data_IF_876696701803
#
_entry.id   IF_876696701803
#
_cell.length_a   1.000
_cell.length_b   1.000
_cell.length_c   1.000
_cell.angle_alpha   90.00
_cell.angle_beta   90.00
_cell.angle_gamma   90.00
#
_symmetry.space_group_name_H-M   'P 1'
#
loop_
_entity.id
_entity.type
_entity.pdbx_description
1 polymer ?
#
# COMPACT_ATOMS: atom_id res chain seq x y z
N UNK A 1 -18.30 20.07 -6.67
CA UNK A 1 -17.31 19.94 -7.78
C UNK A 1 -15.50 19.39 -7.52
N UNK A 2 -15.48 18.02 -7.75
CA UNK A 2 -14.84 17.65 -7.90
C UNK A 2 -13.78 18.09 -8.34
N UNK A 3 -12.73 18.58 -7.59
CA UNK A 3 -11.40 19.10 -7.67
C UNK A 3 -10.22 17.93 -8.67
N UNK A 4 -9.72 18.62 -9.54
CA UNK A 4 -8.54 17.78 -10.01
C UNK A 4 -7.54 17.28 -9.41
N UNK A 5 -7.88 15.82 -9.14
CA UNK A 5 -7.12 15.26 -8.74
C UNK A 5 -6.22 15.41 -9.42
N UNK A 6 -4.82 15.38 -9.01
CA UNK A 6 -3.42 14.89 -9.51
C UNK A 6 -3.54 13.91 -9.88
N UNK A 7 -3.25 12.78 -11.07
CA UNK A 7 -3.18 11.32 -11.49
C UNK A 7 -2.49 10.94 -10.44
N UNK A 8 -2.11 11.09 -8.96
CA UNK A 8 -0.97 10.20 -8.52
C UNK A 8 -1.33 8.66 -8.89
N UNK A 9 -0.17 7.90 -9.17
CA UNK A 9 0.16 6.79 -10.15
C UNK A 9 -0.23 6.00 -8.30
N UNK A 10 -1.23 5.19 -8.26
CA UNK A 10 -1.78 4.01 -7.49
C UNK A 10 -0.04 3.36 -6.84
N UNK A 11 0.63 3.55 -5.73
CA UNK A 11 2.11 2.56 -5.46
C UNK A 11 2.18 1.33 -6.17
N UNK A 12 0.50 0.36 -6.12
CA UNK A 12 0.58 -1.19 -6.66
C UNK A 12 1.04 -1.11 -8.32
N UNK A 13 0.89 0.18 -8.83
CA UNK A 13 1.25 0.17 -10.12
C UNK A 13 2.68 0.10 -10.37
N UNK A 14 3.69 0.25 -9.06
CA UNK A 14 4.77 1.09 -9.15
C UNK A 14 5.58 -0.47 -9.37
N UNK A 15 6.74 -0.84 -10.23
CA UNK A 15 7.77 -1.39 -10.26
C UNK A 15 8.46 -1.75 -8.95
N UNK A 16 8.74 -0.55 -8.28
CA UNK A 16 8.83 -1.05 -6.35
C UNK A 16 7.72 -2.24 -5.74
N UNK A 17 6.46 -2.13 -5.95
CA UNK A 17 5.56 -2.90 -5.70
C UNK A 17 5.65 -4.08 -6.14
N UNK A 18 5.84 -4.12 -7.50
CA UNK A 18 6.29 -5.71 -8.23
C UNK A 18 7.27 -6.24 -7.58
N UNK A 19 8.34 -5.20 -7.39
CA UNK A 19 9.43 -6.29 -6.53
C UNK A 19 8.83 -6.83 -5.27
N UNK A 20 8.75 -5.86 -4.39
CA UNK A 20 7.65 -6.55 -3.40
C UNK A 20 6.79 -7.94 -3.63
N UNK A 21 5.97 -7.83 -4.12
CA UNK A 21 5.13 -8.79 -4.82
C UNK A 21 5.61 -9.95 -5.24
N UNK A 22 7.07 -10.20 -5.88
CA UNK A 22 7.49 -10.94 -6.48
C UNK A 22 8.37 -11.50 -5.31
N UNK A 23 8.75 -11.30 -4.38
CA UNK A 23 9.27 -11.43 -2.87
C UNK A 23 7.92 -12.61 -2.19
N UNK A 24 6.90 -12.04 -2.80
CA UNK A 24 5.63 -12.67 -1.54
C UNK A 24 5.42 -14.04 -2.90
N UNK A 25 6.29 -14.62 -3.69
CA UNK A 25 5.73 -15.81 -5.07
C UNK A 25 4.69 -14.95 -5.93
N UNK A 26 4.20 -13.72 -5.85
CA UNK A 26 3.46 -13.14 -7.29
C UNK A 26 4.09 -13.03 -8.59
N UNK A 27 3.65 -13.11 -10.12
CA UNK A 27 4.70 -12.52 -10.84
C UNK A 27 3.54 -11.72 -11.34
N UNK A 28 4.18 -10.42 -11.98
CA UNK A 28 4.28 -9.21 -12.93
C UNK A 28 3.66 -9.37 -14.63
N UNK A 29 2.32 -8.77 -14.54
CA UNK A 29 1.83 -9.32 -15.93
C UNK A 29 1.83 -7.71 -16.11
N UNK A 30 1.68 -7.50 -17.66
CA UNK A 30 1.60 -6.38 -18.03
C UNK A 30 0.11 -6.50 -18.91
N UNK A 31 -0.62 -5.41 -18.78
CA UNK A 31 -1.92 -5.37 -19.09
C UNK A 31 -2.19 -3.99 -20.31
N UNK A 32 -2.96 -3.89 -21.40
CA UNK A 32 -3.51 -3.27 -22.43
C UNK A 32 -2.21 -2.24 -22.67
N UNK A 33 -1.39 -3.23 -23.09
CA UNK A 33 0.18 -2.35 -23.53
C UNK A 33 1.19 -1.64 -22.44
N UNK A 34 1.05 -2.04 -21.20
CA UNK A 34 1.75 -1.64 -20.45
C UNK A 34 0.62 -0.44 -19.87
N UNK A 35 -0.45 -0.43 -20.01
CA UNK A 35 -1.44 0.26 -19.33
C UNK A 35 -1.90 0.10 -17.68
N UNK A 36 -1.34 -1.34 -17.41
CA UNK A 36 -1.79 -1.35 -16.16
C UNK A 36 -0.55 -2.50 -15.72
N UNK A 37 -1.08 -2.89 -14.34
CA UNK A 37 0.15 -4.23 -13.79
C UNK A 37 -0.94 -4.79 -13.28
N UNK A 38 -0.84 -5.97 -13.60
CA UNK A 38 -1.62 -7.59 -12.84
C UNK A 38 -0.75 -8.27 -11.84
N UNK A 39 -1.26 -9.10 -10.77
CA UNK A 39 -0.48 -9.75 -9.85
C UNK A 39 -1.03 -11.12 -10.25
N UNK A 40 -0.46 -12.28 -10.34
CA UNK A 40 -0.50 -13.49 -10.60
C UNK A 40 0.17 -14.28 -9.40
N UNK A 41 -0.75 -15.75 -9.26
CA UNK A 41 0.14 -16.48 -8.09
C UNK A 41 -0.61 -17.92 -8.59
N UNK A 42 0.51 -18.84 -8.66
CA UNK A 42 0.40 -20.06 -8.47
C UNK A 42 -0.95 -20.97 -7.35
N UNK A 43 -1.83 -21.70 -7.86
CA UNK A 43 -2.46 -22.16 -6.82
C UNK A 43 -3.13 -23.55 -7.60
N UNK A 44 -2.70 -24.64 -6.36
CA UNK A 44 -2.84 -25.98 -6.57
C UNK A 44 -1.80 -26.66 -8.30
N UNK A 45 -0.61 -25.77 -8.27
CA UNK A 45 0.67 -26.30 -8.92
C UNK A 45 -0.20 -26.02 -10.65
N UNK A 46 -1.19 -26.01 -11.36
CA UNK A 46 -1.31 -25.53 -12.22
C UNK A 46 -2.61 -24.25 -12.45
N UNK A 47 -3.27 -24.14 -11.34
CA UNK A 47 -3.99 -22.96 -11.96
C UNK A 47 -3.57 -21.68 -11.23
N UNK A 48 -3.97 -20.44 -11.28
CA UNK A 48 -3.47 -19.58 -10.79
C UNK A 48 -4.56 -18.00 -10.29
N UNK A 49 -4.25 -17.18 -9.41
CA UNK A 49 -4.95 -16.26 -9.48
C UNK A 49 -4.64 -14.68 -9.42
N UNK A 50 -5.64 -14.23 -10.19
CA UNK A 50 -4.87 -12.96 -10.91
C UNK A 50 -5.56 -12.07 -10.01
N UNK A 51 -4.49 -11.06 -9.63
CA UNK A 51 -5.42 -9.97 -9.12
C UNK A 51 -5.03 -8.65 -9.60
N UNK A 52 -5.65 -7.40 -9.98
CA UNK A 52 -5.69 -5.92 -10.74
C UNK A 52 -5.97 -5.17 -9.52
N UNK A 53 -4.62 -4.20 -9.11
CA UNK A 53 -5.36 -3.44 -8.17
C UNK A 53 -5.11 -2.24 -8.70
N UNK A 54 -6.01 -1.11 -8.39
CA UNK A 54 -6.24 0.11 -9.20
C UNK A 54 -5.50 0.32 -10.80
N UNK A 55 -5.93 -0.10 -11.48
CA UNK A 55 -5.26 0.10 -12.54
C UNK A 55 -5.26 1.56 -13.44
N UNK A 56 -4.41 2.00 -13.96
CA UNK A 56 -3.87 3.75 -14.31
C UNK A 56 -5.42 4.06 -15.54
N UNK A 57 -6.43 3.06 -16.15
CA UNK A 57 -6.81 2.79 -17.42
C UNK A 57 -8.13 1.77 -17.09
N UNK A 58 -8.95 1.84 -17.59
CA UNK A 58 -10.27 0.69 -17.87
C UNK A 58 -9.27 -0.14 -18.51
N UNK A 59 -9.45 -1.25 -18.31
CA UNK A 59 -9.00 -2.33 -19.10
C UNK A 59 -10.48 -3.45 -20.21
N UNK A 60 -9.86 -3.89 -21.11
CA UNK A 60 -10.42 -4.28 -21.99
C UNK A 60 -10.81 -5.90 -21.64
N UNK A 61 -12.49 -5.98 -21.33
CA UNK A 61 -12.38 -7.05 -20.94
C UNK A 61 -11.78 -8.54 -22.10
N UNK A 62 -11.99 -8.13 -22.69
CA UNK A 62 -11.30 -9.48 -23.83
C UNK A 62 -10.07 -9.50 -23.59
N UNK A 63 -8.84 -8.49 -22.90
CA UNK A 63 -7.60 -8.53 -23.31
C UNK A 63 -7.85 -9.52 -21.78
N UNK A 64 -8.51 -8.96 -20.39
CA UNK A 64 -8.94 -9.79 -19.34
C UNK A 64 -8.73 -11.42 -19.24
N UNK A 65 -9.61 -11.69 -20.06
CA UNK A 65 -10.26 -12.84 -20.18
C UNK A 65 -9.22 -13.61 -21.38
N UNK A 66 -8.51 -13.03 -22.24
CA UNK A 66 -6.92 -13.87 -22.53
C UNK A 66 -5.74 -13.96 -21.60
N UNK A 67 -5.76 -13.15 -20.88
CA UNK A 67 -4.65 -13.40 -19.88
C UNK A 67 -5.14 -14.47 -19.19
N UNK A 68 -6.85 -14.49 -18.23
CA UNK A 68 -7.11 -15.21 -17.48
C UNK A 68 -6.95 -16.59 -17.96
N UNK A 69 -7.42 -16.86 -19.38
CA UNK A 69 -7.31 -18.20 -20.10
C UNK A 69 -6.11 -18.86 -20.33
N UNK A 70 -5.30 -17.38 -21.06
CA UNK A 70 -3.30 -18.51 -20.99
C UNK A 70 -2.73 -18.59 -19.76
N UNK A 71 -3.13 -17.98 -18.61
CA UNK A 71 -2.87 -18.29 -17.23
C UNK A 71 -3.34 -19.25 -16.70
N UNK A 72 -4.52 -19.59 -17.27
CA UNK A 72 -5.89 -21.19 -16.31
C UNK A 72 -5.71 -20.21 -14.88
N UNK A 73 -5.84 -18.85 -14.88
CA UNK A 73 -7.15 -18.07 -13.95
C UNK A 73 -8.31 -18.90 -13.46
N UNK A 74 -8.37 -19.47 -12.32
CA UNK A 74 -9.42 -19.83 -11.56
C UNK A 74 -10.55 -18.58 -11.06
N UNK A 75 -9.69 -17.18 -10.90
CA UNK A 75 -10.53 -15.83 -10.20
C UNK A 75 -9.60 -14.84 -10.56
N UNK A 76 -10.09 -13.77 -11.12
CA UNK A 76 -9.94 -12.36 -11.46
C UNK A 76 -9.87 -11.47 -10.45
N UNK A 77 -9.53 -11.05 -9.97
CA UNK A 77 -10.37 -10.08 -9.05
C UNK A 77 -9.49 -8.75 -9.52
N UNK A 78 -10.46 -7.47 -9.49
CA UNK A 78 -10.29 -6.54 -10.36
C UNK A 78 -10.53 -5.34 -8.90
N UNK A 79 -9.74 -4.53 -8.41
CA UNK A 79 -10.22 -3.27 -7.97
C UNK A 79 -10.07 -1.78 -8.31
N UNK A 80 -10.72 -1.45 -9.02
CA UNK A 80 -10.18 -0.12 -9.44
C UNK A 80 -10.25 1.11 -8.91
N UNK A 81 -9.86 2.43 -9.52
CA UNK A 81 -10.23 3.30 -8.57
C UNK A 81 -11.06 4.33 -8.26
N UNK A 82 -11.68 4.96 -7.05
CA UNK A 82 -12.60 5.71 -6.77
C UNK A 82 -13.19 6.64 -7.83
N UNK A 83 -14.29 6.24 -8.08
CA UNK A 83 -15.09 6.79 -9.32
C UNK A 83 -15.15 6.22 -10.79
N UNK A 84 -14.35 4.99 -11.26
CA UNK A 84 -14.35 4.63 -12.45
C UNK A 84 -14.99 3.30 -12.55
N UNK A 85 -16.34 2.68 -11.57
CA UNK A 85 -17.00 1.73 -11.44
C UNK A 85 -17.84 1.85 -12.26
N UNK A 86 -18.34 3.37 -12.49
CA UNK A 86 -19.37 3.06 -13.47
C UNK A 86 -18.72 3.14 -15.34
N UNK A 87 -17.89 3.65 -15.26
CA UNK A 87 -17.06 3.14 -16.79
C UNK A 87 -16.37 2.25 -17.31
N UNK A 88 -16.32 0.92 -16.07
CA UNK A 88 -15.60 -0.18 -16.59
C UNK A 88 -16.41 -0.82 -17.37
N UNK A 89 -15.75 -1.12 -19.10
CA UNK A 89 -16.76 -1.49 -19.96
C UNK A 89 -16.37 -2.89 -20.01
N UNK A 90 -15.84 -3.51 -18.87
CA UNK A 90 -16.03 -4.87 -17.95
C UNK A 90 -17.44 -5.67 -17.64
N UNK A 91 -18.51 -5.57 -18.25
CA UNK A 91 -19.88 -5.63 -17.46
C UNK A 91 -19.58 -7.00 -16.50
N UNK A 92 -18.81 -8.21 -17.20
CA UNK A 92 -19.19 -9.14 -16.81
C UNK A 92 -18.38 -9.90 -15.47
N UNK A 93 -17.02 -8.11 -15.00
CA UNK A 93 -16.71 -8.43 -13.99
C UNK A 93 -17.23 -7.38 -12.87
N UNK A 94 -18.72 -7.14 -12.80
CA UNK A 94 -19.01 -6.24 -11.51
C UNK A 94 -20.23 -7.04 -10.65
N UNK A 95 -19.41 -8.44 -10.36
CA UNK A 95 -19.88 -8.81 -9.12
C UNK A 95 -18.97 -8.63 -7.92
N UNK A 96 -20.13 -7.50 -6.78
CA UNK A 96 -19.10 -7.08 -6.23
C UNK A 96 -18.95 -8.44 -5.33
N UNK A 97 -17.43 -8.05 -4.79
CA UNK A 97 -17.04 -8.88 -4.18
C UNK A 97 -17.06 -8.43 -2.73
N UNK A 98 -17.25 -9.48 -1.79
CA UNK A 98 -17.34 -8.96 0.03
C UNK A 98 -15.94 -9.11 0.53
N UNK A 99 -14.76 -9.12 0.09
CA UNK A 99 -13.63 -9.86 0.55
C UNK A 99 -12.61 -9.13 -0.43
N UNK A 100 -12.82 -7.39 -0.58
CA UNK A 100 -12.06 -6.82 -1.44
C UNK A 100 -10.26 -7.09 -0.57
N UNK A 101 -9.36 -7.07 -1.08
CA UNK A 101 -7.95 -7.08 -1.00
C UNK A 101 -7.51 -5.33 -0.47
N UNK A 102 -8.03 -4.33 -1.01
CA UNK A 102 -8.11 -3.20 -0.44
C UNK A 102 -8.99 -3.10 0.54
N UNK A 103 -8.59 -1.13 1.42
CA UNK A 103 -9.57 -1.01 2.03
C UNK A 103 -10.32 -0.04 1.03
N UNK A 104 -11.63 -0.13 0.77
CA UNK A 104 -12.89 0.37 0.24
C UNK A 104 -12.85 2.06 0.54
N UNK A 105 -12.39 2.64 1.65
CA UNK A 105 -12.30 4.04 1.77
C UNK A 105 -11.21 4.32 2.32
N UNK A 106 -10.20 5.71 1.95
CA UNK A 106 -8.65 6.14 2.40
C UNK A 106 -9.19 7.77 2.75
N UNK A 107 -8.37 7.78 4.23
CA UNK A 107 -8.06 9.23 4.51
C UNK A 107 -7.09 10.13 3.39
N UNK A 108 -7.11 11.14 2.61
CA UNK A 108 -6.59 11.88 2.65
C UNK A 108 -6.10 13.71 2.47
N UNK A 109 -4.89 13.54 3.01
CA UNK A 109 -4.59 14.98 3.23
C UNK A 109 -4.38 15.65 2.26
N UNK A 110 -4.57 16.77 1.83
CA UNK A 110 -4.20 17.37 1.23
C UNK A 110 -2.97 18.19 1.52
N UNK A 111 -1.49 18.39 1.46
CA UNK A 111 -0.54 18.58 1.65
C UNK A 111 0.33 20.36 0.43
N UNK A 112 -1.16 20.48 -0.50
CA UNK A 112 -0.69 21.53 -1.04
C UNK A 112 -0.69 23.35 -0.40
N UNK A 113 -1.51 22.91 0.79
CA UNK A 113 -1.65 23.46 1.67
C UNK A 113 -0.60 24.31 2.69
N UNK A 114 -0.61 25.58 3.23
CA UNK A 114 -0.06 26.32 4.07
C UNK A 114 0.17 25.22 5.34
N UNK A 115 0.73 25.03 6.24
CA UNK A 115 1.05 24.02 7.33
C UNK A 115 -0.19 24.70 8.14
N UNK A 116 -0.38 25.88 8.93
CA UNK A 116 -1.23 26.35 9.30
C UNK A 116 -2.85 25.82 9.07
N UNK A 117 -2.53 26.14 7.72
CA UNK A 117 -4.23 25.90 7.10
C UNK A 117 -4.45 23.79 7.22
N UNK A 118 -3.28 23.18 7.12
CA UNK A 118 -3.28 21.87 7.55
C UNK A 118 -3.65 21.71 8.96
N UNK A 119 -2.77 22.70 9.73
CA UNK A 119 -3.15 22.18 11.31
C UNK A 119 -4.59 22.64 11.63
N UNK A 120 -4.87 23.80 10.44
CA UNK A 120 -6.44 24.49 11.52
C UNK A 120 -7.82 23.34 11.08
N UNK A 121 -7.45 22.03 9.93
CA UNK A 121 -8.04 20.99 9.36
C UNK A 121 -8.16 20.08 10.14
N UNK A 122 -7.29 20.18 11.41
CA UNK A 122 -7.22 18.48 12.58
C UNK A 122 -8.47 18.81 13.31
N UNK A 123 -8.87 18.24 14.34
CA UNK A 123 -9.83 18.31 15.39
C UNK A 123 -9.18 19.05 16.41
N UNK A 124 -9.95 19.67 17.04
CA UNK A 124 -9.69 20.34 18.57
C UNK A 124 -8.31 19.68 19.28
N UNK A 125 -8.81 18.44 19.48
CA UNK A 125 -8.02 17.39 20.33
C UNK A 125 -6.56 16.30 19.44
N UNK A 126 -6.93 16.59 18.37
CA UNK A 126 -5.39 16.18 17.54
C UNK A 126 -4.45 17.31 17.64
N UNK A 127 -4.84 18.82 17.34
CA UNK A 127 -4.20 19.91 17.69
C UNK A 127 -3.38 19.95 18.78
N UNK A 128 -4.21 19.87 19.94
CA UNK A 128 -3.67 19.62 21.34
C UNK A 128 -2.65 18.89 21.38
N UNK A 129 -2.95 17.25 21.07
CA UNK A 129 -1.96 16.61 21.00
C UNK A 129 -0.62 16.68 20.45
N UNK A 130 -0.90 17.58 19.39
CA UNK A 130 0.38 18.14 18.90
C UNK A 130 0.66 18.80 19.15
N UNK A 131 0.32 19.41 20.06
CA UNK A 131 1.22 20.61 20.83
C UNK A 131 2.17 19.78 21.88
N UNK A 132 1.68 18.73 22.26
CA UNK A 132 2.38 17.80 23.47
C UNK A 132 3.32 17.15 23.10
N UNK A 133 3.51 17.56 21.58
CA UNK A 133 4.39 16.59 20.90
C UNK A 133 6.32 17.05 21.38
N UNK A 134 6.78 17.97 21.69
CA UNK A 134 7.85 18.56 22.08
C UNK A 134 8.66 17.77 22.69
N UNK A 135 8.28 17.24 23.67
CA UNK A 135 8.98 16.41 24.62
C UNK A 135 9.49 15.03 23.90
N UNK A 136 9.07 14.40 22.86
CA UNK A 136 9.64 13.48 22.51
C UNK A 136 10.47 13.31 21.27
N UNK A 137 11.40 12.27 21.05
CA UNK A 137 12.62 12.44 20.10
C UNK A 137 11.91 11.85 18.96
N UNK A 138 12.27 12.12 18.00
CA UNK A 138 12.25 12.09 16.24
C UNK A 138 13.18 11.30 15.97
N UNK A 139 13.72 9.59 15.53
CA UNK A 139 14.29 9.02 14.64
C UNK A 139 13.18 9.02 13.25
N UNK A 140 14.23 10.08 12.54
CA UNK A 140 13.56 9.56 10.70
C UNK A 140 14.87 9.05 10.15
N UNK A 141 14.42 8.10 9.44
CA UNK A 141 15.55 7.22 9.00
C UNK A 141 14.76 6.78 7.61
N UNK A 142 15.62 7.98 6.24
CA UNK A 142 15.43 7.48 4.83
C UNK A 142 15.50 6.29 4.33
N UNK A 143 15.10 5.86 3.46
CA UNK A 143 15.51 4.39 2.80
C UNK A 143 16.44 4.89 1.78
N UNK A 144 18.02 4.99 2.58
CA UNK A 144 18.43 5.07 1.40
C UNK A 144 19.36 3.82 0.48
N UNK A 145 20.38 3.47 0.49
CA UNK A 145 21.00 2.59 -0.34
C UNK A 145 20.49 0.91 0.74
N UNK A 146 20.95 1.76 1.80
CA UNK A 146 20.73 0.14 2.87
C UNK A 146 20.20 0.98 4.21
N UNK A 147 19.16 0.29 4.92
CA UNK A 147 18.89 0.77 6.15
C UNK A 147 19.24 0.09 7.02
N UNK A 148 19.68 0.67 8.17
CA UNK A 148 19.91 -0.34 9.40
C UNK A 148 19.22 -1.48 9.46
N UNK A 149 19.73 -2.59 9.41
CA UNK A 149 18.75 -4.16 10.04
C UNK A 149 18.21 -4.01 11.58
N UNK A 150 19.08 -3.33 12.38
CA UNK A 150 18.56 -3.26 13.84
C UNK A 150 17.64 -1.94 14.00
N UNK A 151 17.37 -1.01 13.36
CA UNK A 151 16.39 0.02 12.91
C UNK A 151 15.23 -0.49 12.31
N UNK A 152 14.88 -1.51 11.68
CA UNK A 152 14.03 -1.96 10.84
C UNK A 152 13.38 -3.54 12.44
N UNK A 153 14.14 -4.17 12.80
CA UNK A 153 13.95 -5.47 13.91
C UNK A 153 13.35 -4.36 15.26
N UNK A 154 14.16 -3.39 15.47
CA UNK A 154 13.19 -2.35 16.59
C UNK A 154 11.66 -2.31 16.35
N UNK A 155 11.63 -1.30 15.16
CA UNK A 155 10.32 -1.18 14.69
C UNK A 155 9.50 -2.46 14.76
N UNK A 156 9.67 -3.40 13.94
CA UNK A 156 9.06 -4.97 13.89
C UNK A 156 8.86 -5.26 15.27
N UNK A 157 9.35 -5.11 16.12
CA UNK A 157 9.03 -5.34 17.06
C UNK A 157 7.78 -5.19 18.43
N UNK A 158 8.31 -3.38 17.80
CA UNK A 158 6.91 -2.83 18.70
C UNK A 158 6.09 -2.71 18.55
N UNK A 159 5.95 -3.05 16.97
CA UNK A 159 5.03 -3.54 15.51
C UNK A 159 3.97 -4.83 16.27
N UNK A 160 5.06 -5.69 16.10
CA UNK A 160 4.79 -6.75 17.21
C UNK A 160 3.88 -7.04 18.01
N UNK A 161 4.39 -5.85 19.15
CA UNK A 161 3.86 -6.61 20.68
C UNK A 161 2.17 -5.41 20.45
N UNK A 162 1.86 -4.06 19.63
CA UNK A 162 0.76 -3.81 19.69
C UNK A 162 0.05 -4.88 18.71
N UNK A 163 0.51 -5.68 17.61
CA UNK A 163 -0.50 -6.27 17.23
C UNK A 163 -0.89 -7.72 17.76
N UNK A 164 -0.41 -8.01 18.89
CA UNK A 164 -0.77 -8.82 20.09
C UNK A 164 -1.36 -8.64 20.93
N UNK A 165 -1.61 -7.10 21.10
CA UNK A 165 -2.16 -6.49 22.40
C UNK A 165 -3.40 -6.29 21.90
N UNK A 166 -3.73 -5.69 20.37
CA UNK A 166 -4.97 -5.49 19.62
C UNK A 166 -5.25 -6.47 18.52
N UNK A 167 -5.09 -7.39 19.10
CA UNK A 167 -5.15 -8.38 18.16
C UNK A 167 -5.18 -8.53 16.71
N UNK A 168 -4.81 -7.71 16.02
CA UNK A 168 -4.26 -7.52 14.84
C UNK A 168 -3.12 -8.33 13.88
N UNK A 169 -3.52 -8.78 12.94
CA UNK A 169 -2.37 -9.41 11.73
C UNK A 169 -1.21 -8.81 11.55
N UNK A 170 0.31 -9.44 11.99
CA UNK A 170 1.90 -8.53 11.96
C UNK A 170 2.38 -9.64 10.91
N UNK A 171 3.17 -8.88 10.02
CA UNK A 171 3.73 -9.40 9.36
C UNK A 171 4.86 -10.09 9.65
N UNK A 172 5.52 -11.19 9.01
CA UNK A 172 7.24 -11.51 9.28
C UNK A 172 7.86 -10.38 9.20
N UNK A 173 8.92 -10.67 10.07
CA UNK A 173 10.06 -9.74 10.01
C UNK A 173 10.70 -9.77 8.31
N UNK A 174 10.83 -10.77 7.65
CA UNK A 174 11.41 -11.09 6.78
C UNK A 174 10.47 -10.11 5.44
N UNK A 175 9.36 -9.91 5.60
CA UNK A 175 8.31 -9.73 4.90
C UNK A 175 8.49 -8.44 4.80
N UNK A 176 8.63 -7.53 6.20
CA UNK A 176 9.22 -6.63 6.25
C UNK A 176 9.98 -6.33 5.46
N UNK A 177 11.19 -6.57 5.61
CA UNK A 177 12.77 -6.45 5.25
C UNK A 177 12.57 -6.39 3.75
N UNK A 178 11.49 -7.36 3.14
CA UNK A 178 11.55 -7.63 1.65
C UNK A 178 10.94 -5.93 1.30
N UNK A 179 9.90 -5.74 1.65
CA UNK A 179 8.80 -4.60 1.30
C UNK A 179 9.82 -3.47 1.20
N UNK A 180 10.61 -3.13 2.39
CA UNK A 180 11.46 -1.67 2.73
C UNK A 180 12.72 -1.94 1.77
N UNK A 181 13.39 -3.25 1.18
CA UNK A 181 14.40 -3.37 0.35
C UNK A 181 13.72 -3.11 -0.87
N UNK A 182 12.84 -3.23 -1.76
CA UNK A 182 12.14 -3.03 -2.67
C UNK A 182 11.67 -1.73 -2.57
N UNK A 183 11.53 -0.81 -2.16
CA UNK A 183 11.21 1.14 -1.31
C UNK A 183 12.38 1.67 -1.23
N UNK A 184 13.82 1.11 -1.58
CA UNK A 184 14.84 1.17 -1.52
C UNK A 184 15.16 2.58 -1.99
N UNK A 185 15.34 4.19 -1.92
CA UNK A 185 15.60 5.39 -2.51
C UNK A 185 13.73 6.08 -2.18
N UNK A 186 12.79 5.66 -2.15
CA UNK A 186 11.36 5.55 -2.50
C UNK A 186 10.93 6.06 -1.05
N UNK A 187 11.34 5.83 0.39
CA UNK A 187 10.35 5.25 1.40
C UNK A 187 11.20 5.98 2.76
N UNK A 188 10.30 6.02 4.45
CA UNK A 188 11.29 6.52 5.21
C UNK A 188 10.24 5.54 6.54
N UNK A 189 11.51 5.38 7.19
CA UNK A 189 10.83 4.85 8.71
C UNK A 189 11.19 5.76 9.74
N UNK A 190 10.03 6.40 10.50
CA UNK A 190 9.59 7.45 11.89
C UNK A 190 9.69 6.36 12.59
N UNK A 191 10.45 6.35 13.69
CA UNK A 191 10.96 6.36 15.10
C UNK A 191 10.74 7.16 16.05
N UNK A 192 10.03 7.07 16.60
CA UNK A 192 9.87 7.89 17.92
C UNK A 192 9.85 7.58 19.71
N UNK A 193 10.81 7.82 20.09
CA UNK A 193 11.43 7.76 21.42
C UNK A 193 10.96 8.60 22.61
N UNK A 194 10.47 8.09 23.98
CA UNK A 194 10.71 8.99 24.65
C UNK A 194 12.09 9.62 24.96
N UNK A 195 11.30 10.50 26.15
CA UNK A 195 12.63 10.83 27.09
C UNK A 195 13.94 10.01 27.35
N UNK A 196 13.61 8.35 27.76
CA UNK A 196 14.38 8.13 28.47
C UNK A 196 14.90 6.35 27.34
N UNK A 197 14.78 7.26 25.64
CA UNK A 197 14.71 6.13 24.86
C UNK A 197 14.28 5.12 24.88
N UNK A 198 12.82 4.67 25.04
CA UNK A 198 11.72 3.76 24.77
C UNK A 198 11.34 4.46 23.78
N UNK A 199 10.70 2.70 22.55
CA UNK A 199 10.29 3.44 21.36
C UNK A 199 9.04 3.09 21.54
N UNK A 200 7.96 4.77 21.24
CA UNK A 200 6.64 4.87 21.67
C UNK A 200 6.06 4.65 20.46
N UNK A 201 6.38 5.00 19.36
CA UNK A 201 5.96 4.76 17.89
C UNK A 201 6.65 4.99 16.87
N UNK A 202 5.80 4.17 15.59
CA UNK A 202 6.91 4.25 14.55
C UNK A 202 5.60 4.22 13.10
N UNK A 203 6.68 4.29 11.97
CA UNK A 203 5.74 4.24 10.82
C UNK A 203 6.62 3.83 9.67
N UNK A 204 6.30 3.56 8.68
CA UNK A 204 6.96 3.00 7.85
C UNK A 204 6.03 3.56 6.58
N UNK A 205 6.83 4.57 5.64
CA UNK A 205 6.01 4.62 4.70
C UNK A 205 6.82 4.96 3.57
#
# INVERSE_FOLDING_TARGET
>A
MLESYHIIEDLRQSDNWARFMKSLGWERVSLGDGVGIGYLRKFLGIFTIIKIQRPRKLLDEKEIDALARKNKAILVKIEPKQGEIGDIGCRSYRKKDNWPLLPPSEVHLNLDRSEEDILKSFSESARRNLKKISELRFQISEFKKELDPTTIERFWKMFSISGEEKGYFVENLNILKNKIGSFLGNGYLVLVEDTKGDLVAGICV
#
